data_IF_417859716672
#
_entry.id   IF_417859716672
#
_cell.length_a   1.000
_cell.length_b   1.000
_cell.length_c   1.000
_cell.angle_alpha   90.00
_cell.angle_beta   90.00
_cell.angle_gamma   90.00
#
_symmetry.space_group_name_H-M   'P 1'
#
loop_
_entity.id
_entity.type
_entity.pdbx_description
1 polymer ?
#
# COMPACT_ATOMS: atom_id res chain seq x y z
N UNK A 1 -10.78 -5.54 19.24
CA UNK A 1 -9.10 -4.97 18.67
C UNK A 1 -9.04 -4.84 17.40
N UNK A 2 -8.78 -3.55 16.65
CA UNK A 2 -8.40 -3.61 15.50
C UNK A 2 -7.55 -4.67 15.24
N UNK A 3 -7.16 -5.95 14.02
CA UNK A 3 -6.03 -6.54 14.01
C UNK A 3 -5.22 -5.85 13.59
N UNK A 4 -3.60 -5.84 13.67
CA UNK A 4 -2.54 -5.55 13.12
C UNK A 4 -2.56 -5.99 11.31
N UNK A 5 -3.05 -6.03 10.86
CA UNK A 5 -3.24 -6.35 9.70
C UNK A 5 -4.75 -6.14 8.99
N UNK A 6 -4.48 -5.25 7.61
CA UNK A 6 -5.31 -5.82 6.97
C UNK A 6 -5.91 -7.09 5.53
N UNK A 7 -6.52 -7.51 5.18
CA UNK A 7 -6.84 -8.24 4.23
C UNK A 7 -6.54 -7.26 3.33
N UNK A 8 -5.69 -8.57 1.62
CA UNK A 8 -5.22 -7.97 0.61
C UNK A 8 -6.22 -7.38 0.15
N UNK A 9 -5.94 -6.08 -0.14
CA UNK A 9 -7.11 -5.57 -1.20
C UNK A 9 -6.74 -6.15 -2.53
N UNK A 10 -7.72 -6.28 -3.31
CA UNK A 10 -7.22 -6.71 -4.85
C UNK A 10 -8.36 -5.70 -5.67
N UNK A 11 -7.07 -4.50 -6.47
CA UNK A 11 -8.33 -4.10 -7.94
C UNK A 11 -8.91 -4.61 -8.35
N UNK A 12 -9.78 -4.41 -8.53
CA UNK A 12 -10.68 -5.24 -9.90
C UNK A 12 -9.73 -4.58 -11.37
N UNK A 13 -10.07 -5.31 -12.21
CA UNK A 13 -9.55 -5.14 -13.81
C UNK A 13 -8.98 -3.21 -14.13
N UNK A 14 -7.66 -2.77 -14.39
CA UNK A 14 -7.38 -1.34 -14.99
C UNK A 14 -6.69 -1.11 -14.11
N UNK A 15 -5.54 0.37 -14.29
CA UNK A 15 -4.41 0.38 -13.42
C UNK A 15 -4.73 1.54 -12.25
N UNK A 16 -4.05 1.54 -11.30
CA UNK A 16 -4.52 2.17 -9.98
C UNK A 16 -3.86 3.51 -10.39
N UNK A 17 -4.97 4.46 -10.10
CA UNK A 17 -4.32 6.03 -10.11
C UNK A 17 -4.22 7.06 -9.19
N UNK A 18 -3.99 7.74 -8.88
CA UNK A 18 -4.08 8.76 -7.24
C UNK A 18 -5.70 8.86 -6.96
N UNK A 19 -6.23 8.97 -7.68
CA UNK A 19 -8.11 8.87 -7.23
C UNK A 19 -8.59 8.06 -6.74
N UNK A 20 -8.10 6.62 -7.27
CA UNK A 20 -8.46 5.19 -6.94
C UNK A 20 -7.67 4.80 -5.97
N UNK A 21 -6.32 5.11 -5.44
CA UNK A 21 -5.49 4.78 -4.45
C UNK A 21 -6.56 5.80 -2.89
N UNK A 22 -6.79 6.70 -3.40
CA UNK A 22 -7.19 7.38 -2.05
C UNK A 22 -8.57 7.25 -1.57
N UNK A 23 -9.46 6.20 -3.02
CA UNK A 23 -10.66 5.99 -2.28
C UNK A 23 -10.73 4.30 -2.06
N UNK A 24 -10.06 3.31 -2.54
CA UNK A 24 -9.90 2.17 -2.23
C UNK A 24 -9.10 1.86 -1.15
N UNK A 25 -7.91 2.62 -1.30
CA UNK A 25 -6.56 2.15 0.25
C UNK A 25 -7.05 3.50 0.89
N UNK A 26 -6.32 4.65 1.23
CA UNK A 26 -6.03 5.74 2.18
C UNK A 26 -6.94 5.81 2.72
N UNK A 27 -8.70 6.10 2.37
CA UNK A 27 -9.48 6.40 3.01
C UNK A 27 -10.33 5.20 3.87
N UNK A 28 -10.56 3.74 3.48
CA UNK A 28 -10.56 2.49 3.91
C UNK A 28 -10.14 2.34 5.02
N UNK A 29 -8.51 2.49 4.64
CA UNK A 29 -7.66 1.51 5.25
C UNK A 29 -6.44 2.76 6.19
N UNK A 30 -6.25 3.78 5.71
CA UNK A 30 -5.11 4.71 5.94
C UNK A 30 -5.56 5.62 7.11
N UNK A 31 -7.11 6.02 7.32
CA UNK A 31 -7.72 6.74 8.28
C UNK A 31 -8.47 5.96 9.16
N UNK A 32 -8.44 4.28 8.67
CA UNK A 32 -8.53 3.88 10.47
C UNK A 32 -7.85 3.65 10.82
N UNK A 33 -6.53 3.39 10.54
CA UNK A 33 -5.79 2.69 11.55
C UNK A 33 -4.69 4.19 11.99
N UNK A 34 -5.23 5.33 11.23
CA UNK A 34 -4.55 6.18 11.87
C UNK A 34 -5.90 6.80 13.10
N UNK A 35 -6.69 6.29 13.07
CA UNK A 35 -7.92 7.18 14.42
C UNK A 35 -7.82 5.72 15.34
N UNK A 36 -7.21 4.54 14.35
CA UNK A 36 -6.98 3.36 15.85
C UNK A 36 -5.65 3.20 16.57
N UNK A 37 -4.58 3.95 16.19
CA UNK A 37 -3.03 4.17 16.43
C UNK A 37 -2.98 5.31 17.03
N UNK A 38 -3.71 6.42 16.98
CA UNK A 38 -3.43 7.48 17.34
C UNK A 38 -2.19 8.16 16.46
N UNK A 39 -1.70 9.69 17.13
CA UNK A 39 -0.94 10.74 16.41
C UNK A 39 0.42 9.83 15.47
N UNK A 40 1.13 8.80 16.45
CA UNK A 40 2.27 7.89 16.40
C UNK A 40 2.23 6.94 14.83
N UNK A 41 0.93 7.10 14.29
CA UNK A 41 0.90 6.18 13.27
C UNK A 41 1.66 7.34 11.90
N UNK A 42 2.44 5.92 11.44
CA UNK A 42 3.20 6.25 10.27
C UNK A 42 2.98 5.67 9.11
N UNK A 43 2.64 6.25 8.12
CA UNK A 43 1.90 5.60 6.82
C UNK A 43 3.23 5.23 5.67
N UNK A 44 3.42 4.15 5.28
CA UNK A 44 4.27 4.08 4.50
C UNK A 44 4.12 3.26 3.40
N UNK A 45 4.14 3.73 1.94
CA UNK A 45 4.42 3.05 0.58
C UNK A 45 5.54 3.09 -0.18
N UNK A 46 5.00 2.44 -1.54
CA UNK A 46 6.23 2.57 -2.43
C UNK A 46 5.88 3.89 -3.55
N UNK A 47 7.63 4.45 -3.83
CA UNK A 47 7.06 5.83 -4.08
C UNK A 47 6.60 5.45 -5.83
N UNK A 48 5.78 4.94 -6.05
CA UNK A 48 4.61 5.04 -7.23
C UNK A 48 4.20 6.24 -7.83
N UNK A 49 4.29 6.63 -9.44
CA UNK A 49 3.60 7.59 -9.42
C UNK A 49 1.95 8.01 -8.86
N UNK A 50 1.22 6.82 -8.57
CA UNK A 50 -0.36 6.82 -8.62
C UNK A 50 -0.36 7.72 -6.56
N UNK A 51 0.76 7.07 -6.24
CA UNK A 51 0.74 7.63 -4.91
C UNK A 51 1.36 9.12 -4.13
N UNK A 52 2.04 9.56 -5.65
CA UNK A 52 2.38 11.20 -5.48
C UNK A 52 1.76 11.99 -6.28
N UNK A 53 0.83 11.70 -6.65
CA UNK A 53 -0.55 12.85 -6.73
C UNK A 53 -0.52 13.92 -6.17
N UNK A 54 -1.00 14.88 -6.65
CA UNK A 54 -1.58 16.03 -5.34
C UNK A 54 -2.88 15.91 -4.60
N UNK A 55 -3.54 15.14 -5.56
CA UNK A 55 -5.00 14.34 -4.78
C UNK A 55 -4.19 13.41 -3.13
N UNK A 56 -3.58 12.61 -3.60
CA UNK A 56 -3.02 11.78 -2.54
C UNK A 56 -2.72 12.83 -2.07
N UNK A 57 -1.42 13.73 -1.58
CA UNK A 57 -1.24 14.14 -0.76
C UNK A 57 -2.10 15.68 -0.23
N UNK A 58 -2.64 15.69 -0.87
CA UNK A 58 -3.87 16.68 -0.06
C UNK A 58 -4.92 15.87 0.78
N UNK A 59 -5.22 14.53 -0.01
CA UNK A 59 -5.80 13.38 0.98
C UNK A 59 -5.29 13.43 2.60
N UNK A 60 -3.92 12.95 2.33
CA UNK A 60 -2.99 12.72 3.42
C UNK A 60 -3.09 13.71 4.62
N UNK A 61 -2.67 14.53 4.35
CA UNK A 61 -2.82 16.62 5.29
C UNK A 61 -4.13 16.38 5.65
N UNK A 62 -5.29 16.14 5.21
CA UNK A 62 -6.49 16.26 5.71
C UNK A 62 -7.21 15.14 6.42
N UNK A 63 -6.42 13.92 6.27
CA UNK A 63 -6.73 13.18 7.04
C UNK A 63 -5.88 12.79 8.00
N UNK A 64 -5.01 13.98 8.03
CA UNK A 64 -3.79 13.58 9.29
C UNK A 64 -2.62 12.91 9.42
N UNK A 65 -2.71 11.91 8.11
CA UNK A 65 -2.03 11.24 8.10
C UNK A 65 -0.38 11.17 7.79
N UNK A 66 0.31 11.42 8.52
CA UNK A 66 1.78 11.16 8.45
C UNK A 66 2.33 9.84 7.47
N UNK A 67 2.77 10.40 6.57
CA UNK A 67 3.61 10.10 5.56
C UNK A 67 4.98 9.96 5.26
N UNK A 68 5.86 8.71 5.36
CA UNK A 68 7.34 8.58 5.29
C UNK A 68 7.59 8.99 3.66
N UNK A 69 8.35 10.06 3.62
CA UNK A 69 9.38 10.09 2.20
C UNK A 69 10.15 8.84 2.22
N UNK A 70 9.90 8.29 1.39
CA UNK A 70 10.82 7.07 1.12
C UNK A 70 11.77 7.58 -0.21
N UNK A 71 12.63 7.35 -0.53
CA UNK A 71 13.93 7.70 -1.68
C UNK A 71 13.13 6.54 -2.44
N UNK A 72 12.57 6.68 -4.30
CA UNK A 72 12.06 5.62 -5.19
C UNK A 72 13.25 4.53 -5.59
N UNK A 73 14.69 4.86 -4.74
CA UNK A 73 15.66 3.92 -5.59
C UNK A 73 16.09 2.93 -4.50
N UNK A 74 15.29 3.02 -3.01
CA UNK A 74 15.75 1.61 -2.43
C UNK A 74 14.70 1.04 -2.13
N UNK A 75 14.67 0.38 -3.71
CA UNK A 75 14.06 -1.05 -4.08
C UNK A 75 14.22 -2.15 -2.49
N UNK A 76 15.00 -2.31 -2.05
CA UNK A 76 15.88 -3.19 -1.08
C UNK A 76 15.57 -3.25 0.34
N UNK A 77 14.87 -1.73 0.74
CA UNK A 77 14.71 -1.27 2.00
C UNK A 77 13.22 -1.37 2.11
N UNK A 78 12.34 -1.34 1.11
CA UNK A 78 11.06 -1.46 1.44
C UNK A 78 10.48 -2.77 1.68
N UNK A 79 9.76 -2.78 2.94
CA UNK A 79 9.15 -3.88 3.54
C UNK A 79 8.26 -4.59 2.69
N UNK A 80 7.10 -3.92 1.91
CA UNK A 80 5.92 -4.45 1.01
C UNK A 80 6.61 -4.99 -0.34
N UNK A 81 7.91 -4.28 -0.37
CA UNK A 81 8.72 -5.56 -2.08
C UNK A 81 8.79 -6.54 -0.93
N UNK A 82 9.39 -6.84 0.21
CA UNK A 82 9.91 -7.97 0.77
C UNK A 82 8.57 -9.14 0.98
N UNK A 83 7.50 -8.42 1.14
CA UNK A 83 6.65 -9.22 1.66
C UNK A 83 6.15 -9.50 0.18
N UNK A 84 5.63 -9.05 -0.83
CA UNK A 84 5.50 -9.25 -2.08
C UNK A 84 6.35 -10.43 -2.64
N UNK A 85 7.80 -10.32 -2.38
CA UNK A 85 8.45 -11.18 -3.02
C UNK A 85 8.23 -12.83 -2.45
N UNK A 86 8.05 -13.02 -0.61
CA UNK A 86 7.64 -13.83 -0.34
C UNK A 86 6.19 -14.70 -0.53
N UNK A 87 5.24 -13.93 -1.00
CA UNK A 87 4.21 -14.08 -1.75
C UNK A 87 4.24 -14.77 -3.09
N UNK A 88 5.01 -13.68 -3.95
CA UNK A 88 5.56 -13.90 -5.38
C UNK A 88 6.26 -15.90 -5.63
N UNK A 89 7.24 -15.58 -4.64
CA UNK A 89 7.85 -17.26 -4.75
C UNK A 89 7.20 -18.44 -5.20
N UNK A 90 6.05 -18.58 -4.32
CA UNK A 90 4.74 -19.71 -4.46
C UNK A 90 3.96 -19.97 -5.72
N UNK A 91 3.83 -18.79 -5.81
CA UNK A 91 3.03 -18.61 -7.41
C UNK A 91 4.13 -18.54 -8.66
N UNK A 92 4.66 -18.18 -8.51
CA UNK A 92 5.84 -18.50 -9.87
C UNK A 92 5.83 -19.91 -9.88
N UNK A 93 6.37 -20.86 -8.94
CA UNK A 93 6.62 -22.13 -8.50
C UNK A 93 5.26 -22.73 -9.07
N UNK A 94 4.19 -22.51 -8.73
CA UNK A 94 2.88 -22.93 -9.25
C UNK A 94 2.46 -23.00 -10.94
N UNK A 95 3.37 -22.02 -11.24
CA UNK A 95 3.09 -21.43 -12.88
C UNK A 95 4.10 -22.22 -13.44
N UNK A 96 5.43 -22.35 -12.85
CA UNK A 96 6.28 -23.12 -13.61
C UNK A 96 6.32 -24.58 -13.34
N UNK A 97 4.72 -25.43 -13.10
CA UNK A 97 4.61 -26.54 -13.15
C UNK A 97 3.93 -26.73 -14.26
N UNK A 98 4.19 -27.75 -15.62
CA UNK A 98 3.71 -27.95 -16.35
C UNK A 98 1.61 -28.55 -16.29
N UNK A 99 1.09 -27.87 -16.87
CA UNK A 99 -0.49 -28.18 -16.06
C UNK A 99 -0.42 -29.56 -16.87
N UNK A 100 -1.14 -30.26 -15.75
CA UNK A 100 -1.13 -31.76 -15.67
C UNK A 100 -2.73 -31.67 -16.37
#
# INVERSE_FOLDING_TARGET
>A
MLGSRTDLHIFDAGSVNGTRYCNEILLPYGRLFRGAMGPQFLFMDDNAPCHRTVTVEELLESEDIEHIDWSARSLDLNPVKHVRNLLGRPVAELTALPLR
#
